data_IF_507557369559
#
_entry.id   IF_507557369559
#
_cell.length_a   1.000
_cell.length_b   1.000
_cell.length_c   1.000
_cell.angle_alpha   90.00
_cell.angle_beta   90.00
_cell.angle_gamma   90.00
#
_symmetry.space_group_name_H-M   'P 1'
#
loop_
_entity.id
_entity.type
_entity.pdbx_description
1 polymer ?
#
# COMPACT_ATOMS: atom_id res chain seq x y z
N UNK A 1 -62.88 -0.36 21.40
CA UNK A 1 -63.48 -0.35 20.30
C UNK A 1 -63.11 0.48 19.60
N UNK A 2 -63.04 0.28 18.08
CA UNK A 2 -62.69 0.80 17.27
C UNK A 2 -61.60 0.20 16.51
N UNK A 3 -61.65 -0.15 15.42
CA UNK A 3 -61.15 -0.87 14.48
C UNK A 3 -60.85 0.51 13.72
N UNK A 4 -59.77 0.08 12.94
CA UNK A 4 -59.33 1.39 11.48
C UNK A 4 -58.89 0.43 10.64
N UNK A 5 -58.97 -0.43 9.97
CA UNK A 5 -58.76 -0.94 8.45
C UNK A 5 -58.19 -0.20 7.08
N UNK A 6 -56.82 -0.68 6.98
CA UNK A 6 -56.29 0.24 5.91
C UNK A 6 -56.42 -0.48 4.51
N UNK A 7 -56.79 -0.72 3.20
CA UNK A 7 -56.81 -1.13 2.26
C UNK A 7 -55.72 -1.35 1.24
N UNK A 8 -55.54 -3.07 0.92
CA UNK A 8 -54.41 -3.30 0.20
C UNK A 8 -54.70 -2.92 -1.55
N UNK A 9 -53.92 -2.04 -2.25
CA UNK A 9 -54.05 -1.80 -3.18
C UNK A 9 -52.93 -2.75 -4.37
N UNK A 10 -53.62 -3.47 -5.17
CA UNK A 10 -52.87 -4.47 -6.14
C UNK A 10 -52.16 -3.51 -7.04
N UNK A 11 -50.83 -4.36 -7.09
CA UNK A 11 -50.03 -3.93 -8.10
C UNK A 11 -50.47 -4.75 -9.42
N UNK A 12 -50.71 -4.49 -10.47
CA UNK A 12 -50.74 -4.87 -12.02
C UNK A 12 -49.25 -5.44 -12.52
N UNK A 13 -49.44 -6.56 -13.19
CA UNK A 13 -48.13 -7.11 -14.38
C UNK A 13 -48.04 -6.20 -15.21
N UNK A 14 -46.74 -6.16 -15.65
CA UNK A 14 -45.89 -5.78 -16.92
C UNK A 14 -46.21 -6.40 -17.83
N UNK A 15 -46.42 -5.72 -19.66
CA UNK A 15 -46.34 -6.91 -20.38
C UNK A 15 -44.95 -7.67 -21.07
N UNK A 16 -44.92 -8.46 -21.94
CA UNK A 16 -43.94 -9.15 -22.46
C UNK A 16 -42.45 -8.69 -23.44
N UNK A 17 -41.73 -8.42 -23.65
CA UNK A 17 -40.88 -7.96 -24.32
C UNK A 17 -41.18 -8.69 -25.88
N UNK A 18 -41.60 -8.04 -26.87
CA UNK A 18 -41.43 -7.93 -27.87
C UNK A 18 -40.04 -7.95 -28.92
N UNK A 19 -40.00 -9.20 -29.98
CA UNK A 19 -38.58 -9.91 -30.75
C UNK A 19 -37.41 -9.10 -31.40
N UNK A 20 -36.74 -9.18 -31.77
CA UNK A 20 -35.61 -8.62 -32.37
C UNK A 20 -35.43 -8.75 -33.55
N UNK A 21 -35.89 -7.33 -34.38
CA UNK A 21 -35.48 -7.42 -36.20
C UNK A 21 -33.68 -7.07 -36.33
N UNK A 22 -33.17 -7.80 -36.62
CA UNK A 22 -32.15 -7.73 -37.48
C UNK A 22 -31.83 -7.18 -38.79
N UNK A 23 -31.54 -5.71 -39.17
CA UNK A 23 -30.93 -4.48 -40.41
C UNK A 23 -29.17 -5.20 -40.55
N UNK A 24 -29.27 -5.08 -41.79
CA UNK A 24 -27.58 -5.18 -42.29
C UNK A 24 -26.83 -3.80 -42.32
N UNK A 25 -25.49 -3.86 -41.84
CA UNK A 25 -24.87 -2.89 -42.30
C UNK A 25 -24.43 -2.94 -43.79
N UNK A 26 -24.25 -1.95 -44.20
CA UNK A 26 -23.62 -1.77 -45.76
C UNK A 26 -22.45 -1.66 -45.51
N UNK A 27 -21.40 -2.35 -46.21
CA UNK A 27 -19.41 -1.85 -46.37
C UNK A 27 -19.13 -0.83 -47.33
N UNK A 28 -18.55 -0.01 -47.11
CA UNK A 28 -18.10 1.07 -47.84
C UNK A 28 -16.79 0.73 -48.02
N UNK A 29 -16.36 0.79 -49.01
CA UNK A 29 -15.16 0.46 -49.73
C UNK A 29 -14.32 2.12 -49.65
N UNK A 30 -13.28 2.11 -49.29
CA UNK A 30 -12.37 3.17 -49.12
C UNK A 30 -11.17 2.84 -50.13
N UNK A 31 -11.23 3.52 -51.69
CA UNK A 31 -9.78 3.65 -52.58
C UNK A 31 -8.57 4.56 -51.92
N UNK A 32 -7.39 3.56 -52.28
CA UNK A 32 -5.98 4.06 -51.57
C UNK A 32 -5.97 5.17 -52.83
N UNK A 33 -5.42 6.11 -52.42
CA UNK A 33 -5.13 7.64 -52.97
C UNK A 33 -3.34 7.76 -52.57
N UNK A 34 -2.48 7.35 -53.19
CA UNK A 34 -1.02 7.61 -53.24
C UNK A 34 -0.75 9.00 -53.21
N UNK A 35 -0.27 9.94 -52.25
CA UNK A 35 0.71 11.16 -52.31
C UNK A 35 1.65 10.92 -51.90
N UNK A 36 2.75 11.47 -52.74
CA UNK A 36 3.90 11.11 -52.26
C UNK A 36 4.33 12.96 -52.01
N UNK A 37 4.84 12.70 -50.71
CA UNK A 37 5.42 13.99 -49.88
C UNK A 37 6.82 13.73 -49.63
N UNK A 38 7.52 14.21 -50.26
CA UNK A 38 9.11 14.16 -49.96
C UNK A 38 9.41 15.14 -48.33
N UNK A 39 9.37 15.06 -47.19
CA UNK A 39 10.12 15.74 -46.68
C UNK A 39 11.48 15.32 -46.04
N UNK A 40 12.33 15.92 -45.57
CA UNK A 40 13.39 15.70 -45.39
C UNK A 40 14.01 15.61 -43.53
N UNK A 41 13.81 14.73 -43.42
CA UNK A 41 14.03 14.34 -42.12
C UNK A 41 15.56 14.87 -41.55
N UNK A 42 15.46 15.88 -40.89
CA UNK A 42 16.73 16.19 -39.83
C UNK A 42 16.74 15.19 -38.68
N UNK A 43 18.39 14.83 -38.73
CA UNK A 43 18.72 13.73 -37.79
C UNK A 43 18.14 13.99 -36.26
N UNK A 44 16.94 13.51 -35.47
CA UNK A 44 16.61 13.37 -34.64
C UNK A 44 17.87 12.32 -33.84
N UNK A 45 18.41 13.08 -32.54
CA UNK A 45 19.43 12.31 -31.53
C UNK A 45 18.52 10.79 -31.17
N UNK A 46 19.41 9.47 -31.53
CA UNK A 46 18.46 8.37 -31.04
C UNK A 46 18.99 8.41 -29.48
N UNK A 47 17.93 8.46 -28.98
CA UNK A 47 17.67 8.62 -27.22
C UNK A 47 17.66 6.64 -27.01
N UNK A 48 18.10 5.83 -27.62
CA UNK A 48 17.62 4.59 -27.29
C UNK A 48 17.59 4.47 -25.73
N UNK A 49 17.02 4.08 -25.30
CA UNK A 49 16.64 3.12 -23.60
C UNK A 49 18.32 2.84 -23.15
N UNK A 50 18.58 3.15 -22.67
CA UNK A 50 19.89 1.91 -22.05
C UNK A 50 19.86 0.79 -21.84
N UNK A 51 20.37 0.11 -22.13
CA UNK A 51 20.20 -1.68 -21.92
C UNK A 51 19.84 -1.55 -20.46
N UNK A 52 18.56 -1.79 -19.71
CA UNK A 52 18.63 -2.19 -18.21
C UNK A 52 19.27 -3.27 -18.45
N UNK A 53 20.58 -3.61 -17.14
CA UNK A 53 21.08 -4.91 -17.06
C UNK A 53 20.34 -6.02 -16.68
N UNK A 54 20.45 -6.78 -17.84
CA UNK A 54 20.04 -7.94 -17.50
C UNK A 54 20.56 -8.98 -16.19
N UNK A 55 20.27 -8.67 -15.11
CA UNK A 55 20.71 -9.31 -13.97
C UNK A 55 21.02 -10.77 -14.04
N UNK A 56 21.69 -11.31 -13.48
CA UNK A 56 22.37 -12.69 -13.59
C UNK A 56 20.75 -13.37 -12.99
N UNK A 57 20.16 -14.60 -14.38
CA UNK A 57 19.10 -15.07 -13.85
C UNK A 57 19.02 -15.59 -12.58
N UNK A 58 17.59 -15.05 -12.01
CA UNK A 58 17.20 -15.48 -10.83
C UNK A 58 17.31 -17.10 -10.94
N UNK A 59 17.83 -17.74 -9.74
CA UNK A 59 18.02 -19.04 -9.63
C UNK A 59 16.18 -20.03 -8.80
N UNK A 60 15.40 -20.50 -9.37
CA UNK A 60 14.19 -20.92 -8.43
C UNK A 60 14.55 -22.81 -7.98
N UNK A 61 13.85 -23.01 -6.88
CA UNK A 61 14.23 -23.89 -6.35
C UNK A 61 12.48 -24.32 -6.11
N UNK A 62 12.21 -25.54 -6.41
CA UNK A 62 10.98 -26.47 -5.85
C UNK A 62 11.19 -27.32 -5.31
N UNK A 63 10.59 -26.77 -3.60
CA UNK A 63 10.59 -27.57 -2.81
C UNK A 63 8.55 -28.25 -2.74
N UNK A 64 8.86 -29.29 -1.49
CA UNK A 64 7.63 -30.05 -1.55
C UNK A 64 7.54 -29.85 0.27
N UNK A 65 6.21 -30.22 0.99
CA UNK A 65 5.98 -30.07 2.01
C UNK A 65 4.53 -30.71 2.34
N UNK A 66 4.89 -31.63 3.61
CA UNK A 66 3.47 -31.83 3.66
C UNK A 66 3.19 -30.98 5.16
N UNK A 67 1.87 -30.81 5.01
CA UNK A 67 0.84 -30.23 6.38
C UNK A 67 -0.67 -30.94 6.33
N UNK A 68 -0.77 -31.40 7.55
CA UNK A 68 -1.99 -32.13 7.85
C UNK A 68 -2.01 -33.11 6.97
N UNK A 69 -1.39 -34.25 6.74
CA UNK A 69 -1.30 -34.82 6.05
C UNK A 69 -1.13 -34.61 4.62
N UNK A 70 -1.31 -33.22 3.71
CA UNK A 70 -1.78 -33.20 2.89
C UNK A 70 -0.51 -32.81 2.31
N UNK A 71 -0.24 -32.95 0.94
CA UNK A 71 1.31 -33.01 -0.19
C UNK A 71 1.27 -31.01 -0.60
N UNK A 72 2.26 -30.53 -0.67
CA UNK A 72 2.14 -28.93 -1.13
C UNK A 72 3.27 -29.03 -1.58
N UNK A 73 3.57 -28.02 -2.66
CA UNK A 73 4.13 -27.59 -3.85
C UNK A 73 4.72 -26.28 -3.30
N UNK A 74 5.75 -25.66 -3.65
CA UNK A 74 6.17 -24.36 -3.72
C UNK A 74 7.50 -23.99 -4.55
N UNK A 75 7.23 -22.76 -5.27
CA UNK A 75 8.85 -22.44 -5.87
C UNK A 75 9.57 -21.40 -4.88
N UNK A 76 10.62 -21.30 -4.53
CA UNK A 76 11.33 -20.07 -3.62
C UNK A 76 12.77 -19.81 -4.31
N UNK A 77 13.17 -18.69 -4.57
CA UNK A 77 14.47 -18.11 -4.97
C UNK A 77 15.56 -18.03 -3.98
N UNK A 78 16.58 -18.78 -4.52
CA UNK A 78 17.53 -18.60 -4.17
C UNK A 78 17.92 -17.27 -3.24
N UNK A 79 17.83 -15.90 -4.08
CA UNK A 79 18.10 -14.41 -3.56
C UNK A 79 16.72 -14.34 -1.71
N UNK A 80 15.61 -15.24 -1.84
CA UNK A 80 15.10 -15.04 -1.16
C UNK A 80 15.29 -15.07 0.26
N UNK A 81 14.63 -15.18 1.42
CA UNK A 81 15.19 -15.31 2.86
C UNK A 81 13.90 -16.16 3.21
N UNK A 82 14.69 -16.83 5.06
CA UNK A 82 13.80 -17.40 5.25
C UNK A 82 12.25 -17.10 6.01
N UNK A 83 12.19 -15.70 6.00
CA UNK A 83 11.45 -14.98 6.47
C UNK A 83 10.18 -15.16 5.26
N UNK A 84 10.55 -15.12 3.87
CA UNK A 84 9.75 -15.25 2.61
C UNK A 84 9.02 -16.53 2.45
N UNK A 85 10.19 -17.80 2.92
CA UNK A 85 10.13 -18.84 2.87
C UNK A 85 8.58 -19.45 4.03
N UNK A 86 8.82 -18.66 4.98
CA UNK A 86 7.68 -18.74 6.18
C UNK A 86 6.18 -18.06 5.84
N UNK A 87 6.68 -16.40 4.94
CA UNK A 87 5.03 -16.01 4.21
C UNK A 87 4.79 -16.79 3.25
N UNK A 88 5.69 -17.57 2.49
CA UNK A 88 4.77 -18.06 1.51
C UNK A 88 3.99 -20.13 2.01
N UNK A 89 4.38 -20.39 3.28
CA UNK A 89 3.55 -21.28 3.84
C UNK A 89 2.71 -20.34 4.52
N UNK A 90 2.67 -19.85 4.70
CA UNK A 90 1.54 -19.01 5.16
C UNK A 90 0.39 -18.40 4.19
N UNK A 91 0.57 -17.88 3.45
CA UNK A 91 0.01 -18.18 2.54
C UNK A 91 -0.95 -19.60 1.45
N UNK A 92 -0.22 -20.73 1.77
CA UNK A 92 -0.91 -21.93 1.30
C UNK A 92 -1.11 -22.41 2.46
N UNK A 93 -0.79 -22.15 3.61
CA UNK A 93 -1.57 -23.08 5.15
C UNK A 93 -2.47 -21.96 6.06
N UNK A 94 -2.54 -20.86 5.71
CA UNK A 94 -3.14 -20.02 7.11
C UNK A 94 -2.17 -19.97 8.48
N UNK A 95 -1.14 -20.87 8.25
CA UNK A 95 -0.47 -20.80 9.99
C UNK A 95 0.54 -19.90 9.82
N UNK A 96 0.54 -18.75 10.32
CA UNK A 96 1.17 -17.77 10.54
C UNK A 96 2.91 -18.22 11.00
N UNK A 97 3.89 -17.60 10.57
CA UNK A 97 5.00 -17.82 10.65
C UNK A 97 5.60 -17.71 12.02
N UNK A 98 4.64 -17.32 13.27
CA UNK A 98 5.43 -17.72 14.89
C UNK A 98 4.85 -18.98 15.31
N UNK A 99 3.97 -19.40 14.19
CA UNK A 99 3.24 -20.97 14.65
C UNK A 99 3.66 -22.19 13.96
N UNK A 100 5.01 -21.58 13.11
CA UNK A 100 5.00 -22.38 12.16
C UNK A 100 6.28 -23.32 12.75
N UNK A 101 6.21 -24.26 12.94
CA UNK A 101 7.43 -25.33 12.70
C UNK A 101 8.14 -26.36 11.75
N UNK A 102 9.26 -26.05 11.09
CA UNK A 102 9.61 -26.33 9.86
C UNK A 102 10.35 -27.92 10.38
N UNK A 103 10.36 -29.06 9.66
CA UNK A 103 10.93 -30.13 10.46
C UNK A 103 11.54 -30.61 8.92
N UNK A 104 13.15 -30.96 8.76
CA UNK A 104 13.41 -32.00 7.83
C UNK A 104 14.10 -30.57 6.44
N UNK A 105 13.88 -29.50 6.90
CA UNK A 105 13.77 -28.98 5.33
C UNK A 105 15.86 -28.27 5.56
N UNK A 106 16.45 -28.77 6.67
CA UNK A 106 17.98 -28.08 6.71
C UNK A 106 18.23 -29.21 8.66
N UNK A 107 19.75 -29.58 8.26
CA UNK A 107 20.48 -30.06 9.28
C UNK A 107 19.76 -29.21 10.42
N UNK A 108 19.45 -29.76 11.17
CA UNK A 108 19.32 -29.48 12.64
C UNK A 108 17.98 -27.76 12.72
N UNK A 109 18.15 -26.51 13.62
CA UNK A 109 17.59 -25.83 13.78
C UNK A 109 17.61 -25.10 12.19
N UNK A 110 16.52 -24.45 11.91
CA UNK A 110 16.29 -23.19 10.88
C UNK A 110 17.16 -21.90 11.07
N UNK A 111 17.99 -21.65 10.58
CA UNK A 111 18.37 -20.56 10.46
C UNK A 111 17.21 -19.37 10.64
N UNK A 112 17.99 -18.22 10.88
CA UNK A 112 16.87 -16.81 11.47
C UNK A 112 16.43 -16.20 10.11
N UNK A 113 15.51 -15.32 10.65
CA UNK A 113 14.43 -15.06 9.19
C UNK A 113 15.29 -14.52 7.94
N UNK A 114 16.40 -13.83 8.39
CA UNK A 114 17.06 -12.79 7.41
C UNK A 114 18.20 -13.55 6.49
N UNK A 115 18.59 -14.80 6.81
CA UNK A 115 19.05 -15.30 6.48
C UNK A 115 18.60 -16.04 4.88
N UNK A 116 19.31 -15.90 3.83
CA UNK A 116 19.27 -16.22 2.12
C UNK A 116 18.99 -17.79 2.23
N UNK A 117 18.07 -18.11 1.07
CA UNK A 117 17.76 -19.79 0.69
C UNK A 117 18.79 -20.23 0.21
N UNK A 118 19.67 -19.33 -0.65
CA UNK A 118 21.18 -19.51 -0.98
C UNK A 118 22.21 -20.52 0.02
N UNK A 119 22.21 -19.78 1.16
CA UNK A 119 22.83 -19.93 1.88
C UNK A 119 22.35 -21.52 2.61
N UNK A 120 21.15 -22.14 2.52
CA UNK A 120 20.25 -22.78 3.13
C UNK A 120 21.08 -24.16 2.19
N UNK A 121 21.58 -23.94 1.00
CA UNK A 121 22.32 -25.00 -0.15
C UNK A 121 21.11 -26.04 -0.60
N UNK A 122 19.32 -25.83 -0.16
CA UNK A 122 18.64 -26.79 -0.73
C UNK A 122 18.63 -27.25 -2.43
N UNK A 123 18.06 -28.06 -2.33
CA UNK A 123 18.35 -28.78 -3.84
C UNK A 123 16.49 -29.25 -4.19
N UNK A 124 16.42 -28.57 -5.36
CA UNK A 124 15.06 -29.13 -6.19
C UNK A 124 14.84 -30.25 -5.71
N UNK A 125 13.47 -30.50 -4.99
CA UNK A 125 12.69 -31.69 -4.80
C UNK A 125 12.78 -32.19 -3.49
N UNK A 126 13.73 -31.44 -2.99
CA UNK A 126 13.84 -31.40 -0.88
C UNK A 126 12.05 -31.32 -0.55
N UNK A 127 12.03 -32.40 0.57
CA UNK A 127 10.74 -32.58 1.15
C UNK A 127 10.66 -32.42 2.95
N UNK A 128 9.39 -31.89 3.05
CA UNK A 128 9.44 -30.99 4.34
C UNK A 128 8.41 -31.08 5.21
N UNK A 129 8.42 -31.46 6.60
CA UNK A 129 6.94 -31.07 6.99
C UNK A 129 7.21 -29.68 7.61
N UNK A 130 5.68 -29.30 7.47
CA UNK A 130 5.14 -27.95 8.29
C UNK A 130 3.80 -28.72 9.35
N UNK A 131 4.41 -28.00 10.76
CA UNK A 131 3.36 -28.47 11.48
C UNK A 131 3.15 -26.65 11.90
N UNK A 132 1.91 -26.65 12.26
CA UNK A 132 1.37 -25.54 12.77
C UNK A 132 -0.34 -25.22 12.96
N UNK A 133 -0.98 -24.75 13.78
CA UNK A 133 -2.27 -23.95 14.02
C UNK A 133 -2.52 -23.10 12.90
N UNK A 134 -3.74 -23.20 11.77
CA UNK A 134 -3.92 -22.03 11.21
C UNK A 134 -4.29 -21.04 11.74
N UNK A 135 -3.98 -19.41 11.28
CA UNK A 135 -5.21 -18.41 12.23
C UNK A 135 -6.45 -18.80 12.14
N UNK A 136 -7.11 -18.23 13.05
CA UNK A 136 -8.52 -18.34 13.98
C UNK A 136 -9.21 -20.17 14.17
N UNK A 137 -7.91 -20.70 14.02
CA UNK A 137 -8.23 -22.15 14.87
C UNK A 137 -7.50 -22.01 15.94
N UNK A 138 -6.95 -21.32 16.59
CA UNK A 138 -6.14 -21.62 17.82
C UNK A 138 -7.42 -21.86 19.20
N UNK A 139 -7.39 -22.43 19.75
CA UNK A 139 -8.39 -22.44 21.30
C UNK A 139 -8.29 -20.78 22.01
N UNK A 140 -8.52 -19.77 21.87
CA UNK A 140 -8.44 -18.70 22.25
C UNK A 140 -8.91 -18.68 23.86
N UNK A 141 -8.45 -18.51 24.59
CA UNK A 141 -8.69 -17.71 25.89
C UNK A 141 -9.63 -16.74 25.86
N UNK A 142 -11.01 -17.02 26.01
CA UNK A 142 -11.80 -15.98 26.00
C UNK A 142 -11.79 -14.67 26.96
N UNK A 143 -11.21 -14.82 27.88
CA UNK A 143 -10.63 -13.29 29.19
C UNK A 143 -9.40 -12.71 28.37
N UNK A 144 -8.54 -13.13 27.15
CA UNK A 144 -7.53 -12.32 26.15
C UNK A 144 -8.40 -11.62 25.18
N UNK A 145 -8.53 -9.99 25.70
CA UNK A 145 -9.03 -9.84 24.52
C UNK A 145 -8.28 -9.41 23.55
N UNK A 146 -8.26 -9.27 21.92
CA UNK A 146 -7.68 -9.56 20.72
C UNK A 146 -6.96 -7.65 20.78
N UNK A 147 -6.30 -7.63 21.71
CA UNK A 147 -5.19 -6.21 21.48
C UNK A 147 -4.83 -6.59 20.00
N UNK A 148 -5.05 -5.30 19.15
CA UNK A 148 -4.69 -4.96 17.81
C UNK A 148 -3.06 -4.76 18.31
N UNK A 149 -2.37 -5.36 17.65
CA UNK A 149 -0.74 -5.00 17.51
C UNK A 149 -0.64 -3.63 17.74
N UNK A 150 -0.34 -3.17 18.31
CA UNK A 150 0.38 -1.48 18.96
C UNK A 150 1.33 -1.60 17.53
N UNK A 151 0.96 -0.41 16.69
CA UNK A 151 2.44 -0.44 15.51
C UNK A 151 3.63 0.31 16.24
N UNK A 152 4.01 -0.48 16.66
CA UNK A 152 5.22 0.28 17.61
C UNK A 152 6.49 0.82 17.06
N UNK A 153 6.45 1.89 17.46
CA UNK A 153 7.38 2.76 16.42
C UNK A 153 8.80 2.69 16.78
N UNK A 154 9.29 1.79 17.42
CA UNK A 154 10.73 1.63 18.13
C UNK A 154 11.85 2.01 17.67
N UNK A 155 11.78 1.97 16.45
CA UNK A 155 12.91 1.98 15.67
C UNK A 155 12.87 2.85 14.08
N UNK A 156 12.56 4.04 14.08
CA UNK A 156 12.36 4.34 13.09
C UNK A 156 13.53 4.90 12.62
N UNK A 157 13.77 4.15 11.10
CA UNK A 157 15.30 4.55 10.09
C UNK A 157 14.49 5.96 9.09
N UNK A 158 15.00 7.02 9.43
CA UNK A 158 14.66 7.82 8.62
C UNK A 158 15.59 7.95 6.68
N UNK A 159 14.55 7.19 5.75
CA UNK A 159 15.18 6.88 4.64
C UNK A 159 15.25 8.44 4.06
N UNK A 160 14.43 9.37 4.20
CA UNK A 160 14.23 10.40 3.57
C UNK A 160 15.62 11.41 3.98
N UNK A 161 16.05 10.91 5.05
CA UNK A 161 17.20 11.82 5.20
C UNK A 161 18.64 11.26 4.42
N UNK A 162 18.16 9.95 4.19
CA UNK A 162 19.29 9.39 3.81
C UNK A 162 19.00 8.36 2.65
N UNK A 163 19.26 9.20 1.70
CA UNK A 163 19.06 8.50 0.12
C UNK A 163 19.70 7.01 -0.17
N UNK A 164 21.22 7.70 0.11
CA UNK A 164 22.47 6.43 -0.30
C UNK A 164 22.15 5.37 0.33
N UNK A 165 20.95 5.10 1.58
CA UNK A 165 20.78 3.98 2.24
C UNK A 165 19.50 3.44 1.69
N UNK A 166 18.81 4.01 1.13
CA UNK A 166 17.84 3.81 0.39
C UNK A 166 18.18 2.73 -1.06
N UNK A 167 18.87 3.43 -1.99
CA UNK A 167 19.54 2.79 -3.37
C UNK A 167 19.98 1.38 -3.01
N UNK A 168 20.45 0.70 -1.72
CA UNK A 168 20.27 -0.78 -1.74
C UNK A 168 19.32 -1.46 -1.67
N UNK A 169 18.27 -0.84 -1.39
CA UNK A 169 17.23 -1.18 -1.09
C UNK A 169 16.05 -1.73 -2.94
N UNK A 170 16.49 -0.23 -3.11
CA UNK A 170 15.89 -0.15 -4.97
C UNK A 170 16.05 -1.24 -5.75
N UNK A 171 18.20 -1.00 -5.81
CA UNK A 171 18.28 -1.91 -6.58
C UNK A 171 18.51 -3.93 -5.70
N UNK A 172 17.68 -4.25 -4.97
CA UNK A 172 17.90 -5.38 -4.58
C UNK A 172 16.70 -6.06 -5.88
N UNK A 173 17.30 -7.28 -6.10
CA UNK A 173 16.62 -7.99 -7.19
C UNK A 173 15.30 -8.87 -6.21
N UNK A 174 15.48 -9.18 -5.41
CA UNK A 174 14.72 -9.28 -4.41
C UNK A 174 13.41 -8.80 -4.01
N UNK A 175 13.52 -6.97 -3.68
CA UNK A 175 12.60 -6.12 -3.30
C UNK A 175 11.80 -5.60 -5.05
N UNK A 176 13.03 -6.04 -5.80
CA UNK A 176 12.03 -5.62 -7.01
C UNK A 176 11.17 -6.80 -7.23
N UNK A 177 11.59 -8.01 -7.47
CA UNK A 177 10.63 -9.00 -7.55
C UNK A 177 9.23 -9.06 -6.68
N UNK A 178 9.39 -8.67 -5.19
CA UNK A 178 8.46 -8.36 -4.65
C UNK A 178 7.34 -7.37 -4.65
N UNK A 179 7.71 -5.96 -5.36
CA UNK A 179 7.09 -5.13 -6.13
C UNK A 179 6.40 -5.63 -6.55
N UNK A 180 6.60 -6.81 -7.95
CA UNK A 180 6.15 -7.57 -9.16
C UNK A 180 5.08 -8.13 -8.49
N UNK A 181 5.12 -9.06 -7.50
CA UNK A 181 4.43 -10.25 -6.59
C UNK A 181 3.67 -9.25 -6.54
N UNK A 182 3.44 -8.30 -5.09
CA UNK A 182 2.25 -7.51 -4.82
C UNK A 182 1.66 -7.23 -5.96
N UNK A 183 2.09 -6.07 -7.31
CA UNK A 183 1.33 -6.03 -8.17
C UNK A 183 0.46 -6.82 -8.74
N UNK A 184 0.74 -7.73 -9.15
CA UNK A 184 0.02 -8.81 -9.37
C UNK A 184 -1.23 -9.56 -8.86
N UNK A 185 -0.79 -9.30 -7.38
CA UNK A 185 -1.71 -10.23 -6.11
C UNK A 185 -2.48 -9.30 -5.96
N UNK A 186 -2.26 -8.32 -5.78
CA UNK A 186 -2.88 -6.99 -5.87
C UNK A 186 -4.47 -6.38 -6.36
N UNK A 187 -5.85 -6.20 -6.46
CA UNK A 187 -6.77 -5.63 -6.64
C UNK A 187 -6.82 -4.34 -5.89
N UNK A 188 -7.00 -3.45 -6.38
CA UNK A 188 -7.27 -2.26 -6.03
C UNK A 188 -8.70 -1.59 -6.42
N UNK A 189 -9.16 -1.50 -5.27
CA UNK A 189 -10.82 -1.22 -5.03
C UNK A 189 -10.80 0.28 -5.47
N UNK A 190 -11.37 1.14 -6.42
CA UNK A 190 -11.22 2.67 -6.43
C UNK A 190 -12.67 2.86 -5.79
N UNK A 191 -12.65 3.56 -4.92
CA UNK A 191 -14.01 4.42 -4.48
C UNK A 191 -14.61 5.00 -5.08
N UNK A 192 -13.78 6.57 -5.61
CA UNK A 192 -14.45 7.58 -5.71
C UNK A 192 -12.88 7.66 -7.09
N UNK A 193 -12.98 8.04 -8.36
CA UNK A 193 -12.78 8.02 -10.13
C UNK A 193 -11.20 8.85 -9.50
N UNK A 194 -10.66 8.32 -10.62
CA UNK A 194 -8.96 9.06 -10.39
C UNK A 194 -9.42 10.45 -11.63
N UNK A 195 -8.85 11.43 -11.11
CA UNK A 195 -9.33 12.47 -11.52
C UNK A 195 -8.09 12.73 -12.47
N UNK A 196 -8.51 13.57 -13.76
CA UNK A 196 -7.39 14.00 -14.94
C UNK A 196 -6.81 15.32 -14.28
N UNK A 197 -5.03 14.86 -14.22
CA UNK A 197 -4.12 16.05 -14.16
C UNK A 197 -4.13 16.54 -12.38
N UNK A 198 -4.69 15.41 -11.39
CA UNK A 198 -4.61 15.60 -10.12
C UNK A 198 -3.11 14.65 -9.86
N UNK A 199 -2.59 15.59 -8.95
CA UNK A 199 -1.74 14.57 -8.26
C UNK A 199 -2.08 13.48 -7.13
N UNK A 200 -0.70 12.84 -6.85
CA UNK A 200 -1.36 11.35 -5.70
C UNK A 200 -1.21 11.98 -4.21
N UNK A 201 -1.66 12.34 -3.77
CA UNK A 201 -1.63 12.01 -1.89
C UNK A 201 -1.56 10.50 -1.31
N UNK A 202 -0.50 9.97 -0.98
CA UNK A 202 -0.75 8.42 -0.80
C UNK A 202 -0.13 8.75 1.24
N UNK A 203 -1.16 8.80 2.06
CA UNK A 203 -1.58 9.32 3.72
C UNK A 203 -1.57 7.85 4.51
N UNK A 204 -0.60 7.78 5.38
CA UNK A 204 -1.14 6.69 6.17
C UNK A 204 -1.84 7.53 6.95
N UNK A 205 -2.12 6.34 7.96
CA UNK A 205 -3.63 6.68 9.05
C UNK A 205 -3.06 6.53 10.50
N UNK A 206 -2.75 5.26 10.96
CA UNK A 206 -1.72 5.19 12.26
C UNK A 206 -0.74 5.95 12.67
N UNK A 207 -1.27 7.00 13.90
CA UNK A 207 -0.31 8.26 14.52
C UNK A 207 0.12 9.11 13.44
N UNK A 208 -0.53 9.08 12.32
CA UNK A 208 0.12 9.93 11.39
C UNK A 208 -1.32 11.26 11.30
N UNK A 209 -2.69 10.79 11.03
CA UNK A 209 -3.78 11.74 11.03
C UNK A 209 -4.63 11.05 12.33
N UNK A 210 -4.29 9.89 13.30
CA UNK A 210 -5.03 9.30 14.30
C UNK A 210 -4.07 8.90 15.27
N UNK A 211 -4.47 8.64 16.34
CA UNK A 211 -4.17 8.18 17.60
C UNK A 211 -5.09 7.21 17.91
N UNK A 212 -4.41 6.01 17.09
CA UNK A 212 -5.31 4.66 17.57
C UNK A 212 -5.50 3.70 18.80
N UNK A 213 -4.17 4.13 19.59
CA UNK A 213 -4.47 3.54 21.00
C UNK A 213 -5.84 3.87 21.67
N UNK A 214 -6.35 5.55 21.82
CA UNK A 214 -7.08 5.46 22.22
C UNK A 214 -8.53 4.95 21.85
N UNK A 215 -8.87 5.00 20.32
CA UNK A 215 -9.56 4.56 19.71
C UNK A 215 -9.84 3.11 19.62
N UNK A 216 -9.22 2.24 19.91
CA UNK A 216 -8.77 0.70 20.10
C UNK A 216 -9.36 0.30 21.32
N UNK A 217 -8.94 0.97 22.45
CA UNK A 217 -9.14 0.60 24.12
C UNK A 217 -11.00 1.43 23.81
N UNK A 218 -11.35 2.40 22.89
CA UNK A 218 -12.11 2.52 23.68
C UNK A 218 -12.35 3.63 24.68
N UNK A 219 -10.87 4.47 25.09
CA UNK A 219 -10.94 5.36 25.71
C UNK A 219 -11.59 6.94 25.19
N UNK A 220 -11.50 7.03 23.88
CA UNK A 220 -12.06 8.28 23.82
C UNK A 220 -13.06 8.18 22.55
N UNK A 221 -13.80 8.68 22.09
CA UNK A 221 -15.05 8.89 21.15
C UNK A 221 -13.62 8.70 19.43
N UNK A 222 -14.20 8.08 18.25
CA UNK A 222 -13.24 8.51 17.34
C UNK A 222 -13.21 9.80 16.59
N UNK A 223 -14.05 10.83 17.36
CA UNK A 223 -13.68 12.30 16.73
C UNK A 223 -12.83 12.84 17.12
N UNK A 224 -12.59 12.34 18.60
CA UNK A 224 -11.67 12.93 19.55
C UNK A 224 -10.23 12.42 19.37
N UNK A 225 -9.82 10.96 18.96
CA UNK A 225 -8.85 10.07 18.62
C UNK A 225 -7.89 11.42 17.14
N UNK A 226 -9.03 11.76 16.36
CA UNK A 226 -8.64 12.51 14.81
C UNK A 226 -7.68 13.41 15.08
N UNK A 227 -6.62 13.87 14.60
CA UNK A 227 -5.49 14.81 14.15
C UNK A 227 -6.29 15.79 14.67
N UNK A 228 -5.92 16.95 15.41
CA UNK A 228 -6.90 18.31 14.92
C UNK A 228 -6.77 18.71 13.73
N UNK A 229 -7.63 19.29 12.67
CA UNK A 229 -7.84 19.58 11.12
C UNK A 229 -8.04 18.68 10.41
N UNK A 230 -8.13 17.61 10.63
CA UNK A 230 -8.13 16.54 10.04
C UNK A 230 -8.49 16.77 8.30
N UNK A 231 -10.11 17.28 8.53
CA UNK A 231 -11.23 17.41 7.54
C UNK A 231 -10.54 18.65 6.76
N UNK A 232 -10.23 19.68 7.48
CA UNK A 232 -9.89 20.82 7.02
C UNK A 232 -8.56 20.91 5.87
N UNK A 233 -7.57 19.80 6.39
CA UNK A 233 -6.18 19.34 5.53
C UNK A 233 -7.04 18.64 4.27
N UNK A 234 -8.02 17.38 4.59
CA UNK A 234 -8.11 17.15 3.16
C UNK A 234 -8.88 18.01 2.47
N UNK A 235 -9.50 18.77 3.14
CA UNK A 235 -10.70 19.38 1.81
C UNK A 235 -9.72 20.40 1.21
N UNK A 236 -8.44 20.99 1.67
CA UNK A 236 -7.70 21.96 1.50
C UNK A 236 -6.54 21.88 0.03
N UNK A 237 -6.27 20.15 0.57
CA UNK A 237 -5.51 19.38 -0.76
C UNK A 237 -6.63 18.81 -1.60
N UNK A 238 -7.53 18.50 -0.83
CA UNK A 238 -8.35 17.92 -2.70
C UNK A 238 -8.39 19.07 -3.75
N UNK A 239 -8.40 19.79 -3.97
CA UNK A 239 -8.10 20.14 -5.39
C UNK A 239 -7.25 20.17 -6.35
N UNK A 240 -6.35 19.70 -5.78
CA UNK A 240 -4.70 19.33 -6.07
C UNK A 240 -4.30 18.00 -6.30
N UNK A 241 -4.95 17.34 -5.48
CA UNK A 241 -4.88 15.66 -5.17
C UNK A 241 -5.82 14.83 -5.37
N UNK A 242 -5.41 13.38 -5.68
CA UNK A 242 -6.36 12.31 -5.37
C UNK A 242 -5.78 11.89 -4.45
N UNK A 243 -6.55 11.73 -3.26
CA UNK A 243 -6.01 10.74 -2.19
C UNK A 243 -5.87 9.07 -1.79
N UNK A 244 -5.19 8.39 -1.48
CA UNK A 244 -4.95 7.55 -1.38
C UNK A 244 -4.85 7.11 0.41
N UNK A 245 -5.28 6.70 0.85
CA UNK A 245 -5.20 6.18 2.68
C UNK A 245 -4.74 4.89 2.03
N UNK A 246 -3.18 4.37 3.23
CA UNK A 246 -2.56 3.28 3.34
C UNK A 246 -2.41 3.15 4.56
N UNK A 247 -2.93 2.02 5.28
CA UNK A 247 -2.38 1.73 6.54
C UNK A 247 -1.45 0.41 6.62
N UNK A 248 -1.24 0.06 7.85
CA UNK A 248 -0.23 -1.34 8.31
C UNK A 248 -1.44 -1.91 8.07
N UNK A 249 -2.78 -1.80 8.87
CA UNK A 249 -3.63 -2.58 9.35
C UNK A 249 -4.66 -3.44 8.37
N UNK A 250 -5.45 -4.73 8.78
CA UNK A 250 -6.12 -5.33 7.93
C UNK A 250 -7.17 -4.52 7.57
N UNK A 251 -8.00 -4.58 6.13
CA UNK A 251 -9.29 -3.76 5.56
C UNK A 251 -10.31 -3.71 6.72
N UNK A 252 -10.52 -4.82 7.49
CA UNK A 252 -11.83 -4.53 8.47
C UNK A 252 -11.47 -3.46 9.31
N UNK A 253 -10.55 -3.24 9.71
CA UNK A 253 -9.45 -2.09 10.84
C UNK A 253 -9.44 -1.20 9.94
N UNK A 254 -9.22 -0.66 8.86
CA UNK A 254 -9.17 0.54 7.97
C UNK A 254 -10.68 1.12 7.76
N UNK A 255 -11.28 0.33 7.45
CA UNK A 255 -13.03 0.61 6.81
C UNK A 255 -13.38 1.28 8.11
N UNK A 256 -13.59 0.36 8.98
CA UNK A 256 -13.96 1.03 10.32
C UNK A 256 -13.41 2.60 10.72
N UNK A 257 -12.10 2.49 10.70
CA UNK A 257 -11.63 3.74 10.84
C UNK A 257 -11.85 4.80 9.88
N UNK A 258 -12.18 4.31 8.81
CA UNK A 258 -12.33 5.80 7.99
C UNK A 258 -13.70 6.27 8.18
N UNK A 259 -14.87 5.27 8.43
CA UNK A 259 -15.78 4.96 8.43
C UNK A 259 -16.32 6.24 9.68
N UNK A 260 -15.66 5.68 11.35
CA UNK A 260 -15.72 6.52 12.28
C UNK A 260 -14.85 7.56 12.68
N UNK A 261 -14.26 7.90 11.56
CA UNK A 261 -13.53 9.09 11.61
C UNK A 261 -14.22 10.28 10.42
N UNK A 262 -15.21 9.56 9.71
CA UNK A 262 -16.19 10.92 8.69
C UNK A 262 -15.33 11.03 7.72
N UNK A 263 -13.98 10.31 7.59
CA UNK A 263 -13.12 10.00 6.25
C UNK A 263 -14.16 9.58 4.56
N UNK A 264 -15.05 8.36 5.20
CA UNK A 264 -15.98 7.85 4.04
C UNK A 264 -17.17 8.13 4.81
N UNK A 265 -18.36 8.85 3.69
CA UNK A 265 -19.51 8.95 4.19
C UNK A 265 -19.88 10.29 4.94
N UNK A 266 -19.00 10.84 5.42
CA UNK A 266 -18.75 11.95 6.16
C UNK A 266 -19.56 13.22 5.51
N UNK A 267 -19.75 13.59 4.56
CA UNK A 267 -20.29 14.58 3.79
C UNK A 267 -19.16 16.05 3.95
N UNK A 268 -18.23 15.09 3.83
CA UNK A 268 -16.75 16.31 3.31
C UNK A 268 -17.08 16.78 2.34
N UNK A 269 -16.12 17.64 1.86
CA UNK A 269 -15.87 18.31 0.73
C UNK A 269 -14.75 18.09 -0.11
N UNK A 270 -14.21 16.51 0.07
CA UNK A 270 -13.19 15.87 -0.21
C UNK A 270 -13.96 14.39 -1.08
N UNK A 271 -13.27 13.39 -1.51
CA UNK A 271 -13.10 11.91 -1.86
C UNK A 271 -11.80 11.55 -1.40
N UNK A 272 -12.01 10.09 -0.66
CA UNK A 272 -10.66 9.27 -0.83
C UNK A 272 -11.13 8.27 -1.98
N UNK A 273 -9.90 7.94 -3.09
CA UNK A 273 -9.97 7.75 -4.36
C UNK A 273 -9.91 6.58 -4.11
N UNK A 274 -9.19 5.55 -3.43
CA UNK A 274 -8.78 4.46 -2.70
C UNK A 274 -7.96 4.24 -1.48
N UNK A 275 -8.28 2.96 -1.48
CA UNK A 275 -7.27 2.66 0.29
C UNK A 275 -6.65 1.48 0.30
N UNK A 276 -5.68 1.52 0.64
CA UNK A 276 -4.47 0.33 0.69
C UNK A 276 -4.11 -0.32 2.42
N UNK A 277 -4.42 -1.77 2.34
CA UNK A 277 -4.24 -2.33 3.87
C UNK A 277 -2.70 -3.08 3.78
N UNK A 278 -2.24 -3.84 4.64
CA UNK A 278 -0.97 -4.05 4.75
C UNK A 278 -1.04 -5.47 4.02
N UNK A 279 -1.93 -5.86 3.26
CA UNK A 279 -1.55 -6.98 2.08
C UNK A 279 -0.59 -6.23 0.79
N UNK A 280 -0.92 -5.26 0.93
CA UNK A 280 -0.30 -4.19 -0.17
C UNK A 280 1.07 -3.77 0.35
N UNK A 281 1.75 -4.69 1.46
CA UNK A 281 3.29 -4.38 1.77
C UNK A 281 4.09 -5.96 1.82
N UNK A 282 5.30 -5.14 1.91
CA UNK A 282 6.00 -6.48 2.13
C UNK A 282 7.35 -6.36 2.75
N UNK A 283 8.08 -7.04 3.57
CA UNK A 283 9.14 -7.22 4.34
C UNK A 283 10.34 -6.74 3.61
N UNK A 284 11.16 -6.37 4.90
CA UNK A 284 12.50 -5.16 3.99
C UNK A 284 13.19 -5.97 5.58
N UNK A 285 14.70 -6.09 5.21
CA UNK A 285 15.45 -6.53 6.06
C UNK A 285 16.42 -5.08 6.19
N UNK A 286 16.76 -4.52 6.88
CA UNK A 286 18.40 -3.53 7.15
C UNK A 286 18.49 -3.81 8.46
N UNK A 287 19.79 -3.37 8.84
CA UNK A 287 21.28 -3.57 9.90
C UNK A 287 20.92 -2.37 10.80
N UNK A 288 20.59 -2.42 11.86
CA UNK A 288 20.47 -1.96 13.35
C UNK A 288 21.36 -2.06 14.04
N UNK A 289 22.39 -1.33 14.87
CA UNK A 289 23.29 -1.75 15.87
C UNK A 289 23.97 -3.12 15.14
N UNK A 290 24.64 -3.20 14.13
CA UNK A 290 24.87 -4.50 12.96
C UNK A 290 24.13 -5.68 13.81
N UNK A 291 23.17 -5.24 13.91
CA UNK A 291 21.90 -6.56 14.17
C UNK A 291 20.66 -6.88 12.66
N UNK A 292 20.58 -7.50 12.03
CA UNK A 292 19.21 -7.78 11.25
C UNK A 292 18.02 -7.43 12.14
N UNK A 293 17.20 -6.61 11.02
CA UNK A 293 15.65 -5.36 11.34
C UNK A 293 15.21 -5.60 10.62
N UNK A 294 13.74 -6.30 10.74
CA UNK A 294 12.98 -6.78 9.61
C UNK A 294 11.90 -5.87 10.14
N UNK A 295 11.17 -5.13 8.55
CA UNK A 295 10.08 -4.02 8.65
C UNK A 295 9.49 -4.32 7.61
N UNK A 296 8.09 -3.50 7.57
CA UNK A 296 7.75 -3.04 6.18
C UNK A 296 7.58 -2.41 5.69
N UNK A 297 6.98 -2.32 4.34
CA UNK A 297 7.44 -0.87 3.24
C UNK A 297 6.07 -0.48 2.63
N UNK A 298 5.82 0.77 2.15
CA UNK A 298 5.01 0.75 1.52
C UNK A 298 5.36 1.37 0.39
N UNK A 299 5.88 0.29 -1.00
CA UNK A 299 6.34 1.32 -2.13
C UNK A 299 5.20 1.69 -3.20
N UNK A 300 5.75 3.04 -3.25
CA UNK A 300 4.84 3.71 -4.32
C UNK A 300 4.70 3.31 -5.82
N UNK A 301 5.86 2.41 -6.11
CA UNK A 301 5.72 1.53 -7.23
C UNK A 301 4.45 0.40 -7.55
N UNK A 302 3.97 0.06 -6.47
CA UNK A 302 3.05 -0.75 -6.44
C UNK A 302 1.92 -0.28 -7.18
N UNK A 303 1.63 0.88 -6.76
CA UNK A 303 0.49 2.17 -6.97
C UNK A 303 0.83 2.49 -8.37
N UNK A 304 1.44 3.07 -8.57
CA UNK A 304 2.39 3.41 -10.07
C UNK A 304 1.90 2.42 -10.94
N UNK A 305 2.50 1.30 -10.61
CA UNK A 305 2.21 0.17 -11.82
C UNK A 305 0.59 -0.48 -12.14
N UNK A 306 -0.15 0.33 -10.83
CA UNK A 306 -1.89 -0.02 -11.20
C UNK A 306 -2.50 1.36 -11.77
N UNK A 307 -1.30 2.44 -11.84
CA UNK A 307 -2.25 4.11 -12.10
C UNK A 307 -1.35 4.61 -13.06
N UNK A 308 -0.93 4.49 -14.09
CA UNK A 308 0.48 4.94 -14.61
C UNK A 308 0.15 6.47 -14.85
N UNK A 309 -0.67 6.89 -14.87
CA UNK A 309 -0.66 8.66 -14.33
C UNK A 309 -0.19 9.29 -13.15
N UNK A 310 0.44 8.29 -12.42
CA UNK A 310 1.36 8.69 -11.60
C UNK A 310 2.50 8.08 -11.53
N UNK A 311 3.78 9.05 -10.55
CA UNK A 311 4.80 8.38 -10.87
C UNK A 311 5.41 9.13 -9.54
N UNK A 312 7.06 9.18 -9.66
CA UNK A 312 7.83 9.72 -8.81
C UNK A 312 7.66 11.91 -8.40
N UNK A 313 7.10 11.88 -10.35
CA UNK A 313 7.00 13.33 -9.96
C UNK A 313 5.74 14.03 -10.23
N UNK A 314 5.20 13.19 -9.53
CA UNK A 314 3.72 13.82 -8.74
C UNK A 314 2.73 13.04 -7.58
N UNK A 315 3.60 12.41 -6.93
CA UNK A 315 3.29 11.34 -5.83
C UNK A 315 3.78 11.76 -4.93
N UNK A 316 3.18 12.46 -3.78
CA UNK A 316 3.78 12.49 -2.08
C UNK A 316 3.41 11.54 -1.18
N UNK A 317 4.14 10.67 -0.23
CA UNK A 317 3.36 10.13 0.66
C UNK A 317 3.93 10.85 2.18
N UNK A 318 2.86 10.80 2.90
CA UNK A 318 2.89 11.66 4.28
C UNK A 318 2.79 10.23 4.84
N UNK A 319 3.84 10.04 6.13
CA UNK A 319 3.89 9.23 7.14
C UNK A 319 4.66 9.81 8.44
N UNK A 320 4.40 9.04 9.23
CA UNK A 320 5.36 9.16 10.57
C UNK A 320 6.60 8.45 10.85
N UNK A 321 6.88 6.95 10.31
CA UNK A 321 7.36 5.69 10.18
C UNK A 321 8.10 6.10 8.77
N UNK A 322 9.37 7.06 8.54
CA UNK A 322 10.55 7.07 7.69
C UNK A 322 10.82 5.65 7.01
N UNK A 323 11.04 4.71 7.94
CA UNK A 323 11.19 3.22 7.67
C UNK A 323 10.15 2.82 5.92
N UNK A 324 8.77 3.57 6.20
CA UNK A 324 7.94 3.20 5.38
C UNK A 324 8.34 3.85 3.74
N UNK A 325 9.31 4.63 3.69
CA UNK A 325 9.90 5.20 2.31
C UNK A 325 10.80 4.30 1.62
N UNK A 326 11.94 3.56 2.47
CA UNK A 326 12.69 3.09 1.87
C UNK A 326 13.04 2.79 0.40
N UNK A 327 11.49 2.64 -0.78
CA UNK A 327 11.73 2.26 -1.89
C UNK A 327 11.56 3.48 -2.61
N UNK A 328 11.13 4.40 -1.25
CA UNK A 328 11.06 5.88 -2.76
C UNK A 328 10.97 6.84 -1.52
N UNK A 329 12.43 6.89 -1.33
CA UNK A 329 12.80 8.08 -0.35
C UNK A 329 12.70 9.71 -0.51
N UNK A 330 12.27 9.86 -1.84
CA UNK A 330 12.33 10.99 -2.82
C UNK A 330 10.89 11.90 -2.59
N UNK A 331 10.02 10.71 -2.45
CA UNK A 331 8.61 11.13 -2.28
C UNK A 331 7.83 11.47 -0.41
N UNK A 332 8.92 10.56 0.12
CA UNK A 332 8.36 10.29 1.75
C UNK A 332 8.57 12.05 2.21
N UNK A 333 7.68 12.26 3.17
CA UNK A 333 7.49 13.12 3.77
C UNK A 333 6.96 12.89 5.36
N UNK A 334 8.14 12.95 6.13
CA UNK A 334 7.89 12.52 7.03
C UNK A 334 7.19 13.82 8.13
N UNK A 335 6.31 13.29 9.05
CA UNK A 335 5.52 14.21 10.09
C UNK A 335 5.86 13.83 11.41
N UNK A 336 5.17 14.70 12.68
CA UNK A 336 5.77 14.58 13.50
C UNK A 336 4.56 13.47 13.82
N UNK A 337 4.68 12.55 14.97
CA UNK A 337 3.35 11.34 15.38
C UNK A 337 2.62 11.86 16.25
N UNK A 338 1.00 11.65 15.78
CA UNK A 338 0.03 11.96 17.12
C UNK A 338 -0.06 11.18 17.87
N UNK A 339 0.40 11.25 19.27
CA UNK A 339 -0.09 10.48 20.21
C UNK A 339 -0.43 11.52 21.48
N UNK A 340 -1.11 10.68 21.99
CA UNK A 340 -1.48 11.24 23.30
C UNK A 340 -2.78 12.32 22.99
N UNK A 341 -3.70 12.11 22.26
CA UNK A 341 -5.14 12.64 22.00
C UNK A 341 -5.75 12.74 23.30
N UNK A 342 -5.51 12.16 24.30
CA UNK A 342 -6.94 12.14 25.67
C UNK A 342 -6.03 13.22 26.47
N UNK A 343 -4.66 13.82 26.54
CA UNK A 343 -4.16 15.51 26.60
C UNK A 343 -4.90 16.26 26.24
N UNK A 344 -4.85 17.23 26.93
CA UNK A 344 -5.38 18.35 26.69
C UNK A 344 -4.68 19.39 25.54
N UNK A 345 -3.41 19.11 25.91
CA UNK A 345 -2.55 19.94 24.80
C UNK A 345 -2.40 19.44 22.97
N UNK A 346 -3.23 17.70 23.27
CA UNK A 346 -3.27 17.32 21.62
C UNK A 346 -4.10 18.40 20.90
N UNK A 347 -4.94 19.10 21.24
CA UNK A 347 -5.82 20.02 20.94
C UNK A 347 -4.72 21.14 20.03
N UNK A 348 -3.66 21.84 21.27
CA UNK A 348 -2.64 22.85 20.22
C UNK A 348 -1.84 22.20 18.87
N UNK A 349 -2.04 20.71 18.81
CA UNK A 349 -1.36 20.10 17.51
C UNK A 349 -1.57 21.05 16.07
N UNK A 350 -0.81 21.40 16.02
CA UNK A 350 -1.20 22.12 14.14
C UNK A 350 -0.32 21.66 12.78
N UNK A 351 0.10 20.08 13.03
CA UNK A 351 0.79 19.63 11.90
C UNK A 351 0.04 19.68 10.79
N UNK A 352 -1.33 19.47 10.99
CA UNK A 352 -2.33 19.20 9.71
C UNK A 352 -2.53 20.86 8.78
N UNK A 353 -2.34 21.80 10.03
CA UNK A 353 -2.42 22.98 9.32
C UNK A 353 -0.98 23.46 8.54
N UNK A 354 0.29 22.88 8.88
CA UNK A 354 1.56 23.44 8.60
C UNK A 354 1.67 22.36 6.64
N UNK A 355 1.00 20.72 7.36
CA UNK A 355 1.20 20.18 6.01
C UNK A 355 0.16 20.65 4.77
N UNK A 356 -1.10 21.07 4.96
CA UNK A 356 -2.05 21.93 4.12
C UNK A 356 -1.46 22.64 3.15
N UNK A 357 -0.74 23.51 3.89
CA UNK A 357 -0.25 24.66 3.37
C UNK A 357 1.01 24.55 2.59
N UNK A 358 2.03 23.73 3.03
CA UNK A 358 3.13 23.09 2.28
C UNK A 358 2.84 22.28 0.89
N UNK A 359 1.48 21.17 0.88
CA UNK A 359 1.13 20.55 0.12
C UNK A 359 0.20 21.49 -0.99
N UNK A 360 0.02 22.59 -0.58
CA UNK A 360 -0.89 23.81 -1.58
C UNK A 360 0.26 24.36 -2.57
N UNK A 361 1.06 24.47 -1.37
CA UNK A 361 2.48 25.32 -1.91
C UNK A 361 3.10 24.66 -3.20
N UNK A 362 3.74 23.12 -2.84
CA UNK A 362 4.26 22.27 -3.50
C UNK A 362 3.64 22.04 -4.96
N UNK A 363 2.42 21.91 -4.98
CA UNK A 363 1.19 21.67 -6.11
C UNK A 363 0.90 22.36 -6.97
N UNK A 364 1.02 24.25 -6.41
CA UNK A 364 0.88 25.22 -7.33
C UNK A 364 2.13 25.45 -7.78
N UNK A 365 3.40 25.69 -7.00
CA UNK A 365 5.00 26.09 -7.49
C UNK A 365 5.59 24.82 -8.07
N UNK A 366 4.99 23.60 -8.17
CA UNK A 366 5.93 22.55 -8.73
C UNK A 366 5.18 21.98 -9.44
N UNK A 367 6.01 21.93 -11.05
CA UNK A 367 5.03 20.63 -11.91
C UNK A 367 5.58 19.73 -11.72
N UNK A 368 7.42 19.09 -10.97
CA UNK A 368 8.04 18.01 -10.81
C UNK A 368 8.42 17.94 -9.73
N UNK A 369 7.92 17.17 -8.46
CA UNK A 369 8.22 17.11 -6.92
C UNK A 369 9.53 16.23 -6.91
N UNK A 370 10.30 15.49 -7.84
CA UNK A 370 11.20 15.06 -7.85
C UNK A 370 12.14 15.99 -7.50
N UNK A 371 12.16 17.58 -7.98
CA UNK A 371 12.68 18.65 -7.61
C UNK A 371 12.33 19.50 -6.40
N UNK A 372 11.78 18.94 -5.60
CA UNK A 372 11.77 19.44 -4.09
C UNK A 372 12.37 19.04 -2.91
N UNK A 373 12.63 19.97 -2.53
CA UNK A 373 13.58 19.34 -1.36
C UNK A 373 12.36 19.51 0.10
N UNK A 374 11.92 17.74 0.12
CA UNK A 374 11.44 18.05 1.60
C UNK A 374 11.78 18.52 3.05
N UNK A 375 12.91 18.49 3.22
CA UNK A 375 13.35 19.18 4.60
C UNK A 375 13.61 20.65 4.29
N UNK A 376 12.98 21.35 3.35
CA UNK A 376 12.59 22.71 3.61
C UNK A 376 11.61 23.13 4.16
N UNK A 377 11.03 22.36 4.66
CA UNK A 377 9.20 22.17 4.63
C UNK A 377 8.82 22.77 6.45
N UNK A 378 9.65 22.87 7.28
CA UNK A 378 9.74 23.57 8.55
C UNK A 378 10.07 24.87 8.68
N UNK A 379 11.14 25.30 7.50
CA UNK A 379 11.48 26.66 7.08
C UNK A 379 9.93 27.93 6.89
N UNK A 380 10.41 29.10 6.73
CA UNK A 380 9.92 30.28 6.61
C UNK A 380 8.75 29.70 5.30
N UNK A 381 8.12 30.09 4.78
CA UNK A 381 7.30 30.27 3.52
C UNK A 381 7.81 31.30 2.99
N UNK A 382 8.79 32.04 2.10
CA UNK A 382 8.65 32.66 1.47
C UNK A 382 7.50 32.68 0.53
N UNK A 383 6.17 34.15 1.00
CA UNK A 383 5.77 34.45 -0.21
C UNK A 383 6.00 34.71 -1.26
N UNK A 384 6.03 34.30 -2.66
CA UNK A 384 6.22 35.14 -3.53
C UNK A 384 5.92 36.41 -3.77
N UNK A 385 6.27 37.44 -3.39
CA UNK A 385 5.80 38.80 -4.15
C UNK A 385 4.93 38.58 -5.07
#
# INVERSE_FOLDING_TARGET
>A
MAESQASLQSLNPLPPAGASSSMPMPQETIDLVTAEHTTTITAVQDTSPRPVEVGTPERWIRLYFTWSGKPFELNIAESDRVDDLKGLLQSLTDVPPERQKILGLVKGKLPPDDETIANLKLTTGKKFTLIGTPQGQEIKDPSQLEFLPDVINDLDIDFSANPAAAETYINDQRNQRKIRECTQALEINVIHPLREGKRLLVLDLDYTILDTKPLTSGALPPHECARPRLHEFLEAVYPYYDICVWSQTSWIWLETKLVELGMIGGGHSYEISFVLDKKSMFSVFSRRDGKPYKHHVKALQIIWNHFPQFDASNTIHVDDLGRNFALNPGQGLKIAPFKDAHLPQATADRELDKLARYMVHIATAHEDFRTVDHKARDGPVTSPD
#
